data_IF_714958142980
#
_entry.id   IF_714958142980
#
_cell.length_a   1.000
_cell.length_b   1.000
_cell.length_c   1.000
_cell.angle_alpha   90.00
_cell.angle_beta   90.00
_cell.angle_gamma   90.00
#
_symmetry.space_group_name_H-M   'P 1'
#
loop_
_entity.id
_entity.type
_entity.pdbx_description
1 polymer ?
#
# COMPACT_ATOMS: atom_id res chain seq x y z
N UNK A 1 18.69 42.77 -33.05
CA UNK A 1 18.80 42.30 -32.12
C UNK A 1 17.39 42.11 -31.62
N UNK A 2 16.17 41.21 -32.19
CA UNK A 2 15.31 40.58 -32.25
C UNK A 2 14.48 39.40 -33.07
N UNK A 3 14.02 38.38 -32.59
CA UNK A 3 13.54 38.10 -31.27
C UNK A 3 13.69 36.33 -31.26
N UNK A 4 14.58 36.03 -30.13
CA UNK A 4 14.54 34.74 -29.87
C UNK A 4 12.95 34.01 -29.79
N UNK A 5 11.93 34.70 -29.14
CA UNK A 5 10.62 35.06 -28.63
C UNK A 5 9.82 34.52 -29.68
N UNK A 6 10.27 34.45 -30.55
CA UNK A 6 9.09 34.26 -32.19
C UNK A 6 8.96 32.83 -32.78
N UNK A 7 9.95 32.20 -32.21
CA UNK A 7 10.38 31.16 -32.25
C UNK A 7 9.59 29.93 -31.74
N UNK A 8 10.18 30.34 -29.94
CA UNK A 8 9.46 29.94 -29.00
C UNK A 8 7.85 30.33 -29.06
N UNK A 9 7.29 31.30 -29.32
CA UNK A 9 5.95 31.43 -29.68
C UNK A 9 5.48 30.74 -30.84
N UNK A 10 6.01 30.56 -32.08
CA UNK A 10 5.57 29.52 -33.15
C UNK A 10 5.81 27.96 -32.69
N UNK A 11 6.57 28.08 -31.59
CA UNK A 11 6.50 26.65 -31.47
C UNK A 11 5.70 26.33 -30.23
N UNK A 12 5.13 26.90 -29.26
CA UNK A 12 4.26 27.06 -28.64
C UNK A 12 2.66 27.46 -28.91
N UNK A 13 2.64 28.04 -29.76
CA UNK A 13 1.42 27.98 -30.83
C UNK A 13 0.95 26.94 -31.76
N UNK A 14 2.07 26.26 -31.93
CA UNK A 14 1.83 24.43 -33.00
C UNK A 14 1.79 23.41 -31.80
N UNK A 15 2.49 23.70 -30.59
CA UNK A 15 2.41 22.61 -29.67
C UNK A 15 0.30 22.50 -28.83
N UNK A 16 0.19 24.15 -28.73
CA UNK A 16 -1.19 24.38 -28.15
C UNK A 16 -2.40 23.67 -29.26
N UNK A 17 -1.99 24.17 -30.78
CA UNK A 17 -2.93 23.46 -31.37
C UNK A 17 -3.13 22.19 -31.41
N UNK A 18 -1.83 20.97 -31.64
CA UNK A 18 -1.84 19.82 -31.40
C UNK A 18 -2.40 19.42 -30.07
N UNK A 19 -2.27 19.69 -29.11
CA UNK A 19 -3.22 19.55 -27.27
C UNK A 19 -4.43 19.83 -27.90
N UNK A 20 -4.95 20.74 -28.33
CA UNK A 20 -6.24 20.65 -28.99
C UNK A 20 -7.04 19.87 -29.77
N UNK A 21 -6.25 19.63 -30.95
CA UNK A 21 -6.88 18.73 -32.01
C UNK A 21 -6.98 16.95 -30.90
N UNK A 22 -6.06 16.84 -30.32
CA UNK A 22 -6.06 15.41 -29.89
C UNK A 22 -6.63 15.77 -27.90
N UNK A 23 -7.18 16.82 -27.50
CA UNK A 23 -8.56 16.98 -26.52
C UNK A 23 -9.54 16.05 -26.05
N UNK A 24 -10.02 15.84 -27.56
CA UNK A 24 -11.02 14.91 -27.48
C UNK A 24 -10.87 13.73 -27.26
N UNK A 25 -9.39 13.01 -27.59
CA UNK A 25 -8.48 11.92 -27.72
C UNK A 25 -8.67 11.59 -26.07
N UNK A 26 -7.78 12.55 -25.35
CA UNK A 26 -7.62 12.36 -24.00
C UNK A 26 -9.21 12.35 -23.03
N UNK A 27 -10.48 13.50 -23.16
CA UNK A 27 -11.73 13.09 -22.52
C UNK A 27 -12.07 11.93 -22.85
N UNK A 28 -11.90 11.45 -24.17
CA UNK A 28 -12.32 9.68 -24.15
C UNK A 28 -12.14 8.62 -23.80
N UNK A 29 -10.59 8.89 -23.50
CA UNK A 29 -9.96 8.08 -22.83
C UNK A 29 -9.96 7.85 -21.08
N UNK A 30 -10.59 9.16 -20.66
CA UNK A 30 -10.71 9.35 -19.51
C UNK A 30 -11.81 8.90 -19.08
N UNK A 31 -12.87 9.24 -20.49
CA UNK A 31 -14.58 8.79 -19.53
C UNK A 31 -14.65 7.06 -19.87
N UNK A 32 -13.93 6.22 -20.73
CA UNK A 32 -14.07 5.02 -20.74
C UNK A 32 -13.00 4.38 -19.81
N UNK A 33 -11.98 5.21 -18.68
CA UNK A 33 -11.26 4.59 -17.96
C UNK A 33 -12.77 5.11 -16.58
N UNK A 34 -13.15 5.96 -16.48
CA UNK A 34 -14.05 5.79 -15.34
C UNK A 34 -15.34 5.13 -15.50
N UNK A 35 -15.80 4.66 -17.04
CA UNK A 35 -17.05 3.98 -17.15
C UNK A 35 -16.69 2.21 -16.55
N UNK A 36 -15.03 2.00 -16.79
CA UNK A 36 -14.53 0.51 -16.10
C UNK A 36 -14.74 0.82 -14.66
N UNK A 37 -14.28 1.68 -14.00
CA UNK A 37 -14.35 1.76 -12.88
C UNK A 37 -14.95 3.14 -11.96
N UNK A 38 -16.29 3.18 -12.14
CA UNK A 38 -16.89 4.14 -11.76
C UNK A 38 -17.14 4.94 -10.03
N UNK A 39 -16.51 3.44 -9.30
CA UNK A 39 -16.72 3.93 -7.70
C UNK A 39 -15.44 4.20 -7.00
N UNK A 40 -14.01 4.38 -8.39
CA UNK A 40 -13.06 4.87 -7.63
C UNK A 40 -11.98 6.03 -8.21
N UNK A 41 -12.98 6.24 -9.02
CA UNK A 41 -12.38 8.00 -9.02
C UNK A 41 -13.36 8.73 -9.95
N UNK A 42 -13.72 9.46 -9.78
CA UNK A 42 -14.19 11.43 -10.07
C UNK A 42 -14.30 10.75 -11.33
N UNK A 43 -15.22 11.33 -12.68
CA UNK A 43 -14.93 11.45 -14.01
C UNK A 43 -14.01 12.35 -14.30
N UNK A 44 -14.09 13.92 -13.42
CA UNK A 44 -13.33 15.07 -14.29
C UNK A 44 -12.03 15.11 -13.50
N UNK A 45 -11.33 14.11 -12.07
CA UNK A 45 -10.19 13.97 -12.19
C UNK A 45 -9.63 12.73 -12.60
N UNK A 46 -10.43 12.13 -13.80
CA UNK A 46 -9.73 11.13 -14.91
C UNK A 46 -9.50 12.05 -15.95
N UNK A 47 -10.49 12.99 -16.42
CA UNK A 47 -10.09 14.27 -17.23
C UNK A 47 -8.95 15.08 -16.66
N UNK A 48 -9.06 15.84 -15.58
CA UNK A 48 -7.60 15.88 -15.43
C UNK A 48 -6.36 15.20 -15.62
N UNK A 49 -6.10 14.17 -14.97
CA UNK A 49 -4.90 13.48 -15.22
C UNK A 49 -4.72 13.18 -16.76
N UNK A 50 -5.68 13.08 -17.52
CA UNK A 50 -5.92 12.53 -18.92
C UNK A 50 -5.19 13.91 -20.17
N UNK A 51 -5.74 14.90 -19.40
CA UNK A 51 -5.20 16.17 -20.00
C UNK A 51 -3.80 16.71 -19.56
N UNK A 52 -3.27 16.81 -18.52
CA UNK A 52 -2.02 16.53 -18.47
C UNK A 52 -1.46 16.03 -18.71
N UNK A 53 -1.84 14.81 -18.96
CA UNK A 53 -0.82 13.76 -19.59
C UNK A 53 -0.27 14.00 -21.26
N UNK A 54 -1.85 14.42 -21.99
CA UNK A 54 -1.47 15.24 -23.07
C UNK A 54 -0.66 15.89 -23.41
N UNK A 55 -0.50 17.13 -22.40
CA UNK A 55 0.09 18.13 -22.18
C UNK A 55 1.66 17.62 -22.19
N UNK A 56 1.65 17.01 -20.97
CA UNK A 56 3.55 16.69 -21.14
C UNK A 56 3.87 15.44 -22.34
N UNK A 57 3.25 14.76 -22.54
CA UNK A 57 3.42 13.78 -23.54
C UNK A 57 3.84 14.66 -25.02
N UNK A 58 2.87 15.59 -25.33
CA UNK A 58 2.74 16.08 -26.70
C UNK A 58 4.67 16.92 -26.51
N UNK A 59 5.14 17.54 -25.26
CA UNK A 59 6.33 17.72 -25.34
C UNK A 59 7.34 17.33 -25.94
N UNK A 60 6.97 15.75 -25.96
CA UNK A 60 8.17 14.76 -26.57
C UNK A 60 7.84 14.22 -28.03
N UNK A 61 6.86 14.48 -28.57
CA UNK A 61 6.62 14.48 -29.71
C UNK A 61 7.04 14.30 -30.89
N UNK A 62 7.63 13.37 -31.58
CA UNK A 62 8.30 13.51 -32.77
C UNK A 62 7.96 13.61 -34.17
N UNK A 63 6.78 12.99 -34.05
CA UNK A 63 6.15 12.67 -35.29
C UNK A 63 5.07 12.45 -35.23
N UNK A 64 3.69 13.46 -35.72
CA UNK A 64 2.97 13.62 -35.94
C UNK A 64 1.80 12.39 -36.61
N UNK A 65 2.29 11.32 -37.27
CA UNK A 65 1.26 10.32 -37.64
C UNK A 65 1.65 8.82 -36.31
N UNK A 66 2.70 9.32 -35.71
CA UNK A 66 2.62 8.47 -34.87
C UNK A 66 1.72 8.58 -33.15
N UNK A 67 1.38 9.83 -33.46
CA UNK A 67 0.88 10.86 -32.23
C UNK A 67 -0.62 10.51 -32.15
N UNK A 68 -1.32 9.22 -32.02
CA UNK A 68 -2.52 8.88 -31.49
C UNK A 68 -2.21 7.60 -31.02
N UNK A 69 -1.11 6.61 -31.43
CA UNK A 69 -0.88 5.77 -30.62
C UNK A 69 0.11 5.82 -29.19
N UNK A 70 0.98 6.79 -29.74
CA UNK A 70 1.76 7.63 -28.33
C UNK A 70 1.22 8.11 -27.46
N UNK A 71 0.21 9.07 -28.01
CA UNK A 71 -0.09 9.51 -26.57
C UNK A 71 -1.63 9.21 -26.03
N UNK A 72 -2.28 7.78 -26.49
CA UNK A 72 -3.05 6.69 -26.01
C UNK A 72 -2.22 6.17 -25.05
N UNK A 73 -0.73 5.43 -25.43
CA UNK A 73 -0.34 5.08 -24.37
C UNK A 73 -0.01 5.57 -23.13
N UNK A 74 0.65 7.33 -23.38
CA UNK A 74 0.77 7.94 -22.30
C UNK A 74 -0.31 8.08 -21.36
N UNK A 75 -1.49 8.61 -21.75
CA UNK A 75 -2.56 8.91 -20.98
C UNK A 75 -3.15 7.58 -20.28
N UNK A 76 -3.42 6.44 -21.13
CA UNK A 76 -3.59 5.26 -20.14
C UNK A 76 -2.78 4.49 -19.21
N UNK A 77 -1.17 5.08 -19.30
CA UNK A 77 -0.29 4.69 -18.37
C UNK A 77 -0.70 5.93 -17.10
N UNK A 78 -0.63 7.11 -17.34
CA UNK A 78 -0.66 8.22 -16.80
C UNK A 78 -1.82 7.53 -15.49
N UNK A 79 -3.51 7.67 -16.11
CA UNK A 79 -4.85 6.96 -15.58
C UNK A 79 -4.89 5.82 -14.89
N UNK A 80 -3.75 4.87 -15.12
CA UNK A 80 -3.34 3.69 -14.22
C UNK A 80 -2.51 4.13 -13.35
N UNK A 81 -1.53 5.18 -13.21
CA UNK A 81 -0.80 5.32 -12.21
C UNK A 81 -1.05 5.95 -11.30
N UNK A 82 -2.05 7.32 -11.57
CA UNK A 82 -3.56 8.05 -11.00
C UNK A 82 -4.17 7.04 -9.88
N UNK A 83 -4.69 5.80 -10.45
CA UNK A 83 -5.89 5.27 -9.93
C UNK A 83 -5.02 4.20 -8.71
N UNK A 84 -3.43 3.60 -9.19
CA UNK A 84 -3.21 3.46 -8.32
C UNK A 84 -2.16 4.04 -6.76
N UNK A 85 -1.79 5.35 -6.92
CA UNK A 85 -1.61 6.11 -6.25
C UNK A 85 -2.59 7.20 -5.17
N UNK A 86 -3.80 7.10 -5.77
CA UNK A 86 -4.88 7.79 -5.34
C UNK A 86 -6.53 7.23 -5.34
N UNK A 87 -6.78 6.09 -5.84
CA UNK A 87 -7.82 5.82 -5.33
C UNK A 87 -7.85 4.55 -4.32
N UNK A 88 -7.11 4.14 -3.39
CA UNK A 88 -6.85 3.54 -2.86
C UNK A 88 -6.79 3.76 -1.23
N UNK A 89 -7.18 4.06 -0.29
CA UNK A 89 -7.21 4.77 0.73
C UNK A 89 -6.01 3.50 1.56
N UNK A 90 -5.58 2.32 1.05
CA UNK A 90 -4.31 1.80 1.13
C UNK A 90 -3.62 1.89 0.47
N UNK A 91 -2.48 2.00 0.23
CA UNK A 91 -1.29 1.79 -0.75
C UNK A 91 -0.98 0.34 -0.91
N UNK A 92 -1.30 -0.21 -2.09
CA UNK A 92 -1.56 -1.96 -2.35
C UNK A 92 0.16 -1.84 -2.86
N UNK A 93 0.87 -2.94 -2.66
CA UNK A 93 2.51 -3.44 -3.00
C UNK A 93 1.58 -4.28 -4.91
N UNK A 94 2.35 -4.55 -6.11
CA UNK A 94 1.83 -4.93 -7.15
C UNK A 94 1.36 -6.22 -7.10
N UNK A 95 2.28 -7.16 -6.41
CA UNK A 95 1.95 -8.74 -6.16
C UNK A 95 0.24 -8.21 -5.33
N UNK A 96 0.17 -7.84 -4.59
CA UNK A 96 -1.26 -8.17 -3.75
C UNK A 96 -2.64 -7.67 -4.58
N UNK A 97 -2.56 -6.81 -5.98
CA UNK A 97 -3.42 -6.89 -6.45
C UNK A 97 -4.27 -7.97 -7.50
N UNK A 98 -3.80 -9.10 -7.57
CA UNK A 98 -4.54 -9.93 -8.39
C UNK A 98 -5.75 -11.04 -7.39
N UNK A 99 -5.78 -10.62 -5.87
CA UNK A 99 -6.41 -11.42 -5.31
C UNK A 99 -7.80 -11.11 -4.26
N UNK A 100 -8.58 -9.68 -4.78
CA UNK A 100 -9.79 -9.29 -4.27
C UNK A 100 -9.77 -7.94 -5.08
N UNK A 101 -11.54 -7.70 -5.35
CA UNK A 101 -11.84 -6.18 -5.30
C UNK A 101 -11.60 -5.52 -3.61
N UNK A 102 -10.46 -5.14 -3.69
CA UNK A 102 -10.44 -3.95 -2.17
C UNK A 102 -11.04 -3.01 -2.69
N UNK A 103 -12.58 -2.67 -2.22
CA UNK A 103 -12.91 -2.00 -2.17
C UNK A 103 -13.16 -1.19 -0.82
N UNK A 104 -12.82 -0.10 -0.11
CA UNK A 104 -13.47 0.28 1.07
C UNK A 104 -15.33 0.64 1.34
N UNK A 105 -15.27 0.37 2.44
CA UNK A 105 -16.37 0.72 2.39
C UNK A 105 -16.65 2.34 3.99
N UNK A 106 -17.73 3.12 3.96
CA UNK A 106 -17.26 4.42 4.94
C UNK A 106 -17.93 3.32 6.02
N UNK A 107 -17.32 3.70 6.86
CA UNK A 107 -18.00 3.43 8.50
C UNK A 107 -19.46 3.89 8.83
N UNK A 108 -19.51 5.30 8.42
CA UNK A 108 -20.59 6.42 8.10
C UNK A 108 -21.40 5.68 6.93
N UNK A 109 -21.84 4.76 6.02
CA UNK A 109 -22.53 4.39 5.79
C UNK A 109 -23.75 3.80 6.07
N UNK A 110 -25.16 3.72 5.58
CA UNK A 110 -26.25 3.24 6.46
C UNK A 110 -25.36 1.58 6.06
N UNK A 111 -25.29 0.48 7.38
CA UNK A 111 -25.19 -0.82 7.43
C UNK A 111 -26.46 -1.72 6.70
N UNK A 112 -28.15 -1.06 6.53
CA UNK A 112 -28.54 -1.63 5.93
C UNK A 112 -29.41 -0.43 4.78
N UNK A 113 -30.00 -1.26 3.40
CA UNK A 113 -30.76 -0.63 2.70
C UNK A 113 -32.38 0.08 3.27
N UNK A 114 -32.74 -0.98 4.04
CA UNK A 114 -34.16 -0.63 4.25
C UNK A 114 -34.39 0.70 5.40
N UNK A 115 -35.05 1.83 4.59
CA UNK A 115 -35.74 2.66 5.60
C UNK A 115 -36.84 2.47 6.14
N UNK A 116 -36.68 2.06 7.20
CA UNK A 116 -38.00 2.02 8.07
C UNK A 116 -38.73 3.27 8.46
N UNK A 117 -39.67 3.26 9.13
CA UNK A 117 -40.62 4.48 9.44
C UNK A 117 -39.87 5.07 10.65
N UNK A 118 -39.04 4.20 11.17
CA UNK A 118 -38.50 4.30 12.89
C UNK A 118 -36.95 5.57 12.55
N UNK A 119 -36.82 6.34 11.66
CA UNK A 119 -35.26 7.17 11.71
C UNK A 119 -34.46 6.50 10.49
N UNK A 120 -33.62 7.17 10.29
CA UNK A 120 -32.16 6.89 9.43
C UNK A 120 -31.71 5.67 9.82
N UNK A 121 -31.40 4.45 9.05
CA UNK A 121 -30.50 3.11 9.68
C UNK A 121 -29.27 3.49 10.38
N UNK A 122 -29.08 2.38 10.88
CA UNK A 122 -27.63 2.64 11.66
C UNK A 122 -26.24 2.90 11.22
N UNK A 123 -25.45 3.35 10.97
CA UNK A 123 -23.97 3.07 10.36
C UNK A 123 -23.64 2.43 10.55
N UNK A 124 -22.52 1.59 9.41
CA UNK A 124 -21.89 0.48 9.92
C UNK A 124 -20.56 0.69 11.14
N UNK A 125 -20.26 1.85 11.61
CA UNK A 125 -19.86 2.45 13.03
C UNK A 125 -20.43 1.38 14.22
N UNK A 126 -21.59 2.13 13.87
CA UNK A 126 -22.84 1.92 15.38
C UNK A 126 -23.28 0.07 15.34
N UNK A 127 -23.08 -0.53 14.61
CA UNK A 127 -23.10 -1.76 14.23
C UNK A 127 -21.81 -2.73 14.75
N UNK A 128 -20.54 -2.01 14.97
CA UNK A 128 -19.66 -2.47 15.18
C UNK A 128 -19.46 -2.82 16.88
N UNK A 129 -19.14 -3.55 16.94
CA UNK A 129 -18.64 -3.93 18.48
C UNK A 129 -17.48 -3.14 18.86
N UNK A 130 -18.13 -2.71 19.93
CA UNK A 130 -16.39 -2.59 21.07
C UNK A 130 -15.26 -3.18 21.16
N UNK A 131 -13.66 -2.73 20.44
CA UNK A 131 -13.36 -3.64 21.04
C UNK A 131 -13.10 -4.51 22.24
N UNK A 132 -12.78 -5.55 22.26
CA UNK A 132 -13.04 -6.21 23.47
C UNK A 132 -12.01 -5.74 24.65
N UNK A 133 -12.21 -5.96 26.00
CA UNK A 133 -11.39 -5.07 26.58
C UNK A 133 -9.86 -5.82 26.38
N UNK A 134 -9.00 -5.23 26.43
CA UNK A 134 -7.32 -6.01 26.14
C UNK A 134 -7.57 -7.01 27.48
N UNK A 135 -7.77 -7.93 27.69
CA UNK A 135 -7.75 -8.94 28.23
C UNK A 135 -6.24 -9.24 28.56
N UNK A 136 -5.31 -8.90 29.64
CA UNK A 136 -3.65 -8.92 29.95
C UNK A 136 -3.94 -10.63 29.16
N UNK A 137 -3.03 -10.40 28.41
CA UNK A 137 -2.69 -11.99 27.24
C UNK A 137 -2.77 -13.21 28.19
N UNK A 138 -3.95 -13.56 28.08
CA UNK A 138 -3.75 -15.41 28.82
C UNK A 138 -2.16 -15.61 29.40
N UNK A 139 -2.40 -15.68 30.78
CA UNK A 139 -1.01 -16.42 31.04
C UNK A 139 -0.45 -17.37 30.38
N UNK A 140 0.54 -17.22 29.31
CA UNK A 140 0.97 -17.99 28.52
C UNK A 140 0.79 -19.73 28.96
N UNK A 141 0.15 -20.78 27.86
CA UNK A 141 -0.50 -21.79 28.87
C UNK A 141 1.29 -22.51 29.11
N UNK A 142 2.25 -22.24 28.81
CA UNK A 142 3.67 -22.61 29.31
C UNK A 142 4.42 -20.98 29.09
N UNK A 143 4.83 -20.64 30.65
CA UNK A 143 6.05 -19.38 30.77
C UNK A 143 6.67 -19.43 29.90
N UNK A 144 6.76 -18.56 29.09
CA UNK A 144 7.88 -18.08 28.27
C UNK A 144 9.81 -18.57 28.99
N UNK A 145 9.55 -18.33 30.39
CA UNK A 145 10.93 -19.38 31.48
C UNK A 145 11.31 -20.38 30.75
N UNK A 146 10.18 -21.34 31.04
CA UNK A 146 10.11 -22.48 30.86
C UNK A 146 11.21 -23.02 29.74
N UNK A 147 10.40 -22.89 28.32
CA UNK A 147 10.85 -22.79 26.97
C UNK A 147 12.42 -22.18 27.08
N UNK A 148 12.85 -21.05 27.70
CA UNK A 148 14.23 -20.35 27.39
C UNK A 148 14.93 -21.59 28.13
N UNK A 149 15.07 -22.36 29.51
CA UNK A 149 15.45 -23.14 30.06
C UNK A 149 16.08 -24.40 29.27
N UNK A 150 14.91 -25.03 28.59
CA UNK A 150 15.15 -25.80 27.68
C UNK A 150 16.34 -25.32 26.46
N UNK A 151 16.45 -24.22 26.02
CA UNK A 151 17.20 -23.61 25.07
C UNK A 151 19.08 -24.18 25.59
N UNK A 152 19.98 -23.95 24.86
CA UNK A 152 21.45 -23.76 25.12
C UNK A 152 21.49 -22.85 25.47
N UNK A 153 22.42 -22.38 27.01
CA UNK A 153 22.20 -21.49 27.81
C UNK A 153 22.81 -20.32 26.78
N UNK A 154 23.35 -20.12 25.82
CA UNK A 154 24.13 -19.03 25.06
C UNK A 154 23.05 -18.62 24.31
N UNK A 155 22.13 -19.76 24.03
CA UNK A 155 20.87 -18.85 23.23
C UNK A 155 19.81 -18.44 23.96
N UNK A 156 19.77 -18.61 25.04
CA UNK A 156 18.55 -18.05 26.18
C UNK A 156 19.03 -17.01 26.08
N UNK A 157 20.31 -16.56 26.78
CA UNK A 157 20.93 -15.50 27.35
C UNK A 157 21.09 -14.06 26.15
N UNK A 158 21.54 -14.55 24.96
CA UNK A 158 21.23 -14.02 23.50
C UNK A 158 19.60 -13.35 23.24
N UNK A 159 18.93 -14.15 23.34
CA UNK A 159 17.20 -13.91 23.59
C UNK A 159 17.07 -12.87 24.90
N UNK A 160 16.79 -13.32 25.96
CA UNK A 160 16.85 -12.57 26.80
C UNK A 160 17.35 -11.17 26.62
N UNK A 161 18.61 -10.42 26.57
CA UNK A 161 19.28 -9.60 26.28
C UNK A 161 18.72 -8.51 24.89
N UNK A 162 18.07 -9.60 24.24
CA UNK A 162 17.65 -8.58 22.55
C UNK A 162 16.39 -8.79 22.48
N UNK A 163 15.48 -10.02 22.54
CA UNK A 163 14.10 -9.52 22.48
C UNK A 163 13.74 -9.31 24.01
N UNK A 164 14.05 -9.62 25.23
CA UNK A 164 13.24 -8.99 26.25
C UNK A 164 13.74 -7.90 26.60
N UNK A 165 14.81 -7.95 27.28
CA UNK A 165 15.08 -6.30 27.37
C UNK A 165 15.65 -5.37 26.41
N UNK A 166 15.10 -6.11 24.84
CA UNK A 166 15.31 -4.85 23.78
C UNK A 166 16.68 -4.24 23.60
N UNK A 167 17.96 -4.95 24.08
CA UNK A 167 19.52 -4.32 23.79
C UNK A 167 19.45 -4.78 22.27
N UNK A 168 20.13 -4.34 21.55
CA UNK A 168 20.58 -3.68 20.18
C UNK A 168 21.68 -5.59 20.36
N UNK A 169 22.26 -6.06 18.46
CA UNK A 169 22.83 -7.17 18.66
C UNK A 169 24.49 -6.03 19.24
N UNK A 170 25.13 -5.08 18.69
CA UNK A 170 25.97 -5.00 18.77
C UNK A 170 26.08 -5.14 20.50
N UNK A 171 25.23 -3.69 21.53
CA UNK A 171 25.45 -4.39 23.21
C UNK A 171 25.54 -5.78 23.20
N UNK A 172 24.11 -6.52 22.65
CA UNK A 172 24.09 -7.77 23.43
C UNK A 172 25.65 -8.29 23.72
N UNK A 173 26.60 -8.28 22.55
CA UNK A 173 27.66 -8.89 21.51
C UNK A 173 29.05 -8.39 22.84
N UNK A 174 28.79 -7.38 23.11
CA UNK A 174 29.99 -6.68 23.80
C UNK A 174 29.35 -7.07 25.17
N UNK A 175 28.22 -7.32 25.80
CA UNK A 175 28.00 -7.62 27.09
C UNK A 175 28.60 -9.17 27.27
N UNK A 176 28.47 -9.99 26.55
CA UNK A 176 28.22 -11.47 26.36
C UNK A 176 29.85 -11.61 25.84
N UNK A 177 31.01 -10.73 25.21
CA UNK A 177 32.47 -10.62 25.05
C UNK A 177 32.20 -11.88 23.92
N UNK A 178 30.88 -11.60 22.73
CA UNK A 178 31.22 -12.07 21.29
C UNK A 178 31.17 -11.14 20.32
N UNK A 179 31.24 -11.71 19.27
CA UNK A 179 30.93 -10.78 17.72
C UNK A 179 29.40 -10.44 17.90
N UNK A 180 28.81 -9.31 17.14
CA UNK A 180 27.87 -9.53 16.96
C UNK A 180 27.14 -10.68 16.00
N UNK A 181 27.64 -11.01 14.84
CA UNK A 181 27.70 -11.49 13.87
C UNK A 181 27.03 -13.50 14.97
N UNK A 182 28.13 -13.72 15.75
CA UNK A 182 27.77 -14.72 16.76
C UNK A 182 26.24 -14.67 17.55
N UNK A 183 26.20 -13.27 18.19
CA UNK A 183 24.83 -13.02 18.57
C UNK A 183 23.49 -13.07 17.74
N UNK A 184 24.00 -12.60 16.35
CA UNK A 184 22.66 -12.47 15.12
C UNK A 184 22.61 -14.44 15.00
N UNK A 185 23.22 -14.87 14.59
CA UNK A 185 22.98 -16.67 14.44
C UNK A 185 22.99 -17.19 15.48
N UNK A 186 22.80 -17.16 17.10
CA UNK A 186 22.66 -17.90 18.26
C UNK A 186 21.26 -17.39 18.49
N UNK A 187 20.65 -16.02 17.72
CA UNK A 187 19.36 -15.50 18.31
C UNK A 187 18.53 -16.38 17.09
N UNK A 188 18.84 -16.18 16.07
CA UNK A 188 18.03 -16.73 14.75
C UNK A 188 17.85 -18.23 15.06
N UNK A 189 19.07 -19.22 15.69
CA UNK A 189 18.78 -20.56 16.09
C UNK A 189 17.99 -20.73 17.70
N UNK A 190 17.90 -19.91 18.54
CA UNK A 190 17.16 -19.82 19.37
C UNK A 190 15.72 -19.86 19.01
N UNK A 191 15.27 -19.03 17.94
CA UNK A 191 14.29 -18.62 17.74
C UNK A 191 13.48 -20.08 17.01
N UNK A 192 14.35 -20.11 16.10
CA UNK A 192 13.78 -21.69 15.20
C UNK A 192 13.77 -22.82 16.53
N UNK A 193 14.82 -23.04 17.29
CA UNK A 193 14.27 -23.71 18.37
C UNK A 193 13.23 -23.54 19.19
N UNK A 194 12.72 -22.31 19.81
CA UNK A 194 11.67 -22.02 20.45
C UNK A 194 10.26 -22.56 19.37
N UNK A 195 10.03 -21.68 18.71
CA UNK A 195 9.32 -22.30 17.41
C UNK A 195 9.22 -23.67 17.40
N UNK A 196 10.43 -24.47 17.40
CA UNK A 196 10.12 -25.79 17.82
C UNK A 196 9.71 -26.64 18.81
N UNK A 197 10.18 -26.02 20.24
CA UNK A 197 9.59 -26.99 21.08
C UNK A 197 7.71 -26.29 21.33
N UNK A 198 7.47 -25.00 21.02
CA UNK A 198 6.41 -24.69 21.34
C UNK A 198 5.21 -25.30 20.04
N UNK A 199 5.71 -26.16 18.98
CA UNK A 199 4.79 -26.87 17.94
C UNK A 199 4.74 -28.25 18.24
N UNK A 200 6.06 -28.83 19.05
CA UNK A 200 6.13 -30.14 19.05
C UNK A 200 5.50 -30.99 20.22
N UNK A 201 4.94 -29.81 20.91
CA UNK A 201 3.97 -29.90 22.39
C UNK A 201 2.73 -30.59 21.62
N UNK A 202 2.26 -31.34 22.40
CA UNK A 202 0.60 -31.85 22.38
C UNK A 202 0.06 -30.78 23.50
N UNK A 203 -1.24 -30.40 22.28
CA UNK A 203 -2.02 -29.26 23.02
C UNK A 203 -2.65 -30.01 24.73
N UNK A 204 -1.88 -29.54 25.61
CA UNK A 204 -2.88 -30.12 27.26
C UNK A 204 -4.62 -30.21 26.83
N UNK A 205 -5.21 -31.14 27.15
CA UNK A 205 -6.37 -31.81 27.33
C UNK A 205 -6.79 -31.02 28.41
N UNK A 206 -7.90 -30.13 27.86
CA UNK A 206 -8.71 -29.02 28.96
C UNK A 206 -9.16 -30.02 29.96
#
# INVERSE_FOLDING_TARGET
>A
MAPLLSRSRRDAHSRDALIRRFLPLADARARRFHHRMPDLLEQDDCIQVARLALVQATARLREERTAPAYLKRCIDGALSHHLRDRALMVRLPARARGHAPWRHLSLDAPATSAHSDSGPAPSWLDCLPAPAPIQPALEPEKPIVQLLKALPQRQAAVLRLTVLDGRSLRQAAEFLGLSPMTVSRDRQRGLERLRQLFLEQPAAPC
#
